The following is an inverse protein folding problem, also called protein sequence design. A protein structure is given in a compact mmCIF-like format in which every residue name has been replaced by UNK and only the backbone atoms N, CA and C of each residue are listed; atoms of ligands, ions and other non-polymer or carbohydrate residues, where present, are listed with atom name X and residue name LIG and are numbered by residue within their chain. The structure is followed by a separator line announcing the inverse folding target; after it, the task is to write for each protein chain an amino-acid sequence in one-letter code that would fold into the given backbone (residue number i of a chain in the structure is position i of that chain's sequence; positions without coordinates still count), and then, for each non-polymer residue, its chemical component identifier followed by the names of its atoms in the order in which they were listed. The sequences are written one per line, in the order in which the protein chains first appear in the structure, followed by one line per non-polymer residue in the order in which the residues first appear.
data_IF_752161306912
#
_entry.id   IF_752161306912
#
_cell.length_a   1.000
_cell.length_b   1.000
_cell.length_c   1.000
_cell.angle_alpha   90.00
_cell.angle_beta   90.00
_cell.angle_gamma   90.00
#
_symmetry.space_group_name_H-M   'P 1'
#
loop_
_entity.id
_entity.type
_entity.pdbx_description
1 polymer ?
#
# COMPACT_ATOMS: atom_id res chain seq x y z
N UNK A 1 5.02 12.98 -5.67
CA UNK A 1 4.47 13.30 -6.80
C UNK A 1 3.92 11.73 -7.41
N UNK A 2 3.16 11.67 -8.55
CA UNK A 2 2.69 10.58 -9.16
C UNK A 2 2.92 10.94 -10.82
N UNK A 3 3.77 10.38 -11.56
CA UNK A 3 3.93 10.97 -12.62
C UNK A 3 3.63 9.69 -13.39
N UNK A 4 2.87 10.01 -14.62
CA UNK A 4 2.24 8.69 -15.46
C UNK A 4 2.31 9.48 -16.75
N UNK A 5 3.04 8.45 -17.60
CA UNK A 5 3.30 9.21 -19.11
C UNK A 5 3.33 8.01 -19.90
N UNK A 6 2.49 8.55 -21.21
CA UNK A 6 2.40 7.91 -22.51
C UNK A 6 1.51 6.65 -22.17
N UNK A 7 0.33 6.71 -21.13
CA UNK A 7 -0.11 5.40 -20.90
C UNK A 7 -0.90 5.23 -22.03
N UNK A 8 -0.77 3.84 -22.42
CA UNK A 8 -2.29 3.40 -23.17
C UNK A 8 -2.24 2.29 -22.39
N UNK A 9 -4.02 1.95 -22.56
CA UNK A 9 -4.48 0.53 -21.72
C UNK A 9 -5.72 0.53 -22.75
N UNK A 10 -5.37 -1.01 -23.22
CA UNK A 10 -6.34 -1.72 -24.07
C UNK A 10 -7.29 -3.02 -23.38
N UNK A 11 -8.70 -3.04 -23.26
CA UNK A 11 -9.62 -4.06 -23.43
C UNK A 11 -10.29 -4.28 -24.57
N UNK A 12 -9.82 -5.53 -24.50
CA UNK A 12 -9.84 -6.77 -25.74
C UNK A 12 -9.76 -6.10 -26.79
N UNK A 13 -8.40 -5.49 -26.69
CA UNK A 13 -8.29 -5.24 -28.05
C UNK A 13 -8.40 -3.65 -28.72
N UNK A 14 -9.10 -2.72 -27.50
CA UNK A 14 -9.90 -1.85 -28.09
C UNK A 14 -9.02 -0.53 -27.14
N UNK A 15 -8.45 0.13 -27.71
CA UNK A 15 -8.13 1.28 -26.49
C UNK A 15 -9.53 1.92 -25.43
N UNK A 16 -8.78 2.00 -24.04
CA UNK A 16 -9.55 2.44 -23.21
C UNK A 16 -8.86 3.83 -23.19
N UNK A 17 -7.67 3.76 -22.89
CA UNK A 17 -6.73 5.08 -23.08
C UNK A 17 -5.90 5.32 -24.06
N UNK A 18 -5.21 5.83 -24.62
CA UNK A 18 -4.47 6.00 -25.37
C UNK A 18 -3.56 7.25 -25.57
N UNK A 19 -1.79 7.07 -24.89
CA UNK A 19 -0.64 8.33 -24.60
C UNK A 19 -1.37 9.39 -23.80
N UNK A 20 -2.12 8.87 -22.54
CA UNK A 20 -2.41 9.63 -21.41
C UNK A 20 -0.73 10.23 -20.42
N UNK A 21 -1.07 11.05 -20.37
CA UNK A 21 0.16 12.00 -19.62
C UNK A 21 -0.41 12.88 -18.55
N UNK A 22 0.42 12.73 -17.33
CA UNK A 22 -0.30 13.93 -16.40
C UNK A 22 0.42 13.43 -15.01
N UNK A 23 0.78 14.47 -13.98
CA UNK A 23 1.05 14.59 -13.06
C UNK A 23 0.22 14.98 -11.58
N UNK A 24 0.81 14.24 -10.63
CA UNK A 24 -0.32 14.64 -9.31
C UNK A 24 0.88 15.03 -9.01
N UNK A 25 0.85 16.04 -8.01
CA UNK A 25 1.39 17.23 -7.25
C UNK A 25 1.05 16.40 -5.78
N UNK A 26 2.18 17.19 -4.38
CA UNK A 26 1.60 16.96 -3.31
C UNK A 26 0.78 17.83 -2.83
N UNK A 27 -0.49 17.50 -2.09
CA UNK A 27 -1.39 18.34 -1.37
C UNK A 27 -2.75 18.20 -2.79
N UNK A 28 -2.20 18.58 -4.33
CA UNK A 28 -3.25 18.58 -4.96
C UNK A 28 -4.96 17.24 -4.80
N UNK A 29 -5.87 18.24 -4.84
CA UNK A 29 -6.76 17.24 -5.05
C UNK A 29 -7.96 17.41 -6.70
N UNK A 30 -7.43 16.31 -7.16
CA UNK A 30 -7.90 15.67 -8.72
C UNK A 30 -9.24 14.82 -8.66
N UNK A 31 -10.56 15.52 -9.51
CA UNK A 31 -11.90 14.80 -9.76
C UNK A 31 -11.63 14.08 -10.95
N UNK A 32 -11.88 12.47 -10.98
CA UNK A 32 -11.65 11.92 -12.32
C UNK A 32 -13.43 12.11 -12.65
N UNK A 33 -13.49 12.63 -13.78
CA UNK A 33 -15.20 12.43 -14.29
C UNK A 33 -15.36 11.77 -15.28
N UNK A 34 -16.52 11.25 -16.12
CA UNK A 34 -16.60 10.65 -17.13
C UNK A 34 -17.95 9.47 -16.57
N UNK A 35 -18.31 8.90 -18.03
CA UNK A 35 -19.48 8.55 -17.63
C UNK A 35 -19.52 6.78 -17.21
N UNK A 36 -20.29 5.98 -16.91
CA UNK A 36 -20.31 4.86 -16.51
C UNK A 36 -19.48 3.77 -17.90
N UNK A 37 -18.47 3.13 -17.35
CA UNK A 37 -17.81 2.24 -18.27
C UNK A 37 -16.20 2.95 -18.92
N UNK A 38 -16.26 4.63 -18.91
CA UNK A 38 -14.85 5.30 -19.56
C UNK A 38 -13.77 4.79 -18.43
N UNK A 39 -13.51 3.71 -17.93
CA UNK A 39 -12.31 3.22 -17.26
C UNK A 39 -11.78 3.98 -16.26
N UNK A 40 -13.01 4.84 -15.23
CA UNK A 40 -12.04 5.56 -14.02
C UNK A 40 -11.68 4.59 -13.16
N UNK A 41 -12.16 3.52 -13.08
CA UNK A 41 -11.49 2.64 -12.23
C UNK A 41 -10.87 1.72 -12.25
N UNK A 42 -10.39 1.20 -13.84
CA UNK A 42 -9.42 1.23 -14.34
C UNK A 42 -7.98 1.71 -14.29
N UNK A 43 -8.52 3.19 -14.25
CA UNK A 43 -7.55 4.22 -13.69
C UNK A 43 -6.90 4.00 -12.74
N UNK A 44 -7.83 3.74 -11.60
CA UNK A 44 -7.47 4.07 -10.24
C UNK A 44 -6.58 2.17 -10.28
N UNK A 45 -7.40 1.74 -10.96
CA UNK A 45 -6.30 0.16 -10.55
C UNK A 45 -5.00 0.31 -11.26
N UNK A 46 -4.67 1.15 -12.42
CA UNK A 46 -3.42 1.40 -12.45
C UNK A 46 -2.50 2.22 -12.18
N UNK A 47 -3.10 3.27 -11.50
CA UNK A 47 -2.37 4.06 -10.48
C UNK A 47 -1.86 3.24 -9.02
N UNK A 48 -2.77 2.30 -8.22
CA UNK A 48 -2.35 1.83 -7.44
C UNK A 48 -1.84 0.46 -7.42
N UNK A 49 -1.45 0.21 -9.04
CA UNK A 49 -0.70 -1.36 -8.81
C UNK A 49 -1.12 -2.01 -9.11
N UNK A 50 -1.98 -2.64 -9.01
CA UNK A 50 -3.29 -3.93 -9.35
C UNK A 50 -3.37 -3.82 -10.31
N UNK A 51 -3.10 -2.95 -11.31
CA UNK A 51 -3.00 -3.44 -13.12
C UNK A 51 -2.09 -2.69 -13.55
N UNK A 52 -1.59 -3.02 -15.17
CA UNK A 52 -0.19 -2.42 -15.53
C UNK A 52 -1.18 -1.90 -16.61
N UNK A 53 -0.32 -0.74 -17.08
CA UNK A 53 -0.32 -0.54 -18.57
C UNK A 53 0.14 -1.06 -19.31
N UNK A 54 -0.57 -0.94 -20.72
CA UNK A 54 0.25 -2.02 -21.95
C UNK A 54 1.04 -1.35 -22.72
N UNK A 55 1.23 0.02 -22.70
CA UNK A 55 2.20 0.89 -23.09
C UNK A 55 2.13 1.84 -22.28
N UNK A 56 3.70 2.80 -22.18
CA UNK A 56 4.10 3.44 -21.20
C UNK A 56 4.20 3.63 -20.19
N UNK A 57 4.52 4.19 -18.40
CA UNK A 57 4.67 3.86 -17.11
C UNK A 57 4.39 5.20 -16.31
N UNK A 58 3.90 4.09 -15.34
CA UNK A 58 3.41 5.60 -13.72
C UNK A 58 4.55 4.90 -12.67
N UNK A 59 5.32 6.15 -12.43
CA UNK A 59 6.21 6.27 -11.72
C UNK A 59 5.66 7.25 -10.54
N UNK A 60 5.81 6.55 -9.20
CA UNK A 60 6.09 6.91 -7.67
C UNK A 60 7.68 7.68 -7.37
N UNK A 61 7.21 8.97 -6.93
CA UNK A 61 8.10 9.18 -5.85
C UNK A 61 8.58 8.34 -4.67
N UNK A 62 9.93 7.88 -4.36
CA UNK A 62 10.24 6.92 -2.93
C UNK A 62 9.02 7.38 -1.36
N UNK A 63 8.57 6.55 -1.19
CA UNK A 63 8.37 6.66 0.12
C UNK A 63 6.98 7.70 -0.08
N UNK A 64 6.12 7.23 -1.17
CA UNK A 64 4.45 7.83 -1.23
C UNK A 64 3.64 6.86 -1.01
N UNK A 65 3.29 6.80 0.37
CA UNK A 65 2.14 5.54 1.01
C UNK A 65 0.52 6.21 0.10
N UNK A 66 0.34 4.53 -0.50
CA UNK A 66 -0.95 4.99 -1.84
C UNK A 66 -2.24 4.02 -0.75
N UNK A 67 -3.15 4.71 -0.97
CA UNK A 67 -4.44 4.18 -0.21
C UNK A 67 -5.23 4.03 -0.85
N UNK A 68 -5.91 2.97 -1.08
CA UNK A 68 -7.25 2.89 -2.29
C UNK A 68 -8.59 2.62 -1.30
N UNK A 69 -9.46 3.60 -1.58
CA UNK A 69 -10.89 3.15 -1.18
C UNK A 69 -11.49 2.65 -2.00
N UNK A 70 -11.72 0.99 -2.12
CA UNK A 70 -12.74 0.57 -3.14
C UNK A 70 -14.41 0.72 -2.76
N UNK A 71 -15.43 0.57 -3.74
CA UNK A 71 -16.70 0.87 -3.55
C UNK A 71 -17.25 -0.47 -2.89
N UNK A 72 -16.84 -1.79 -3.57
CA UNK A 72 -16.45 -2.84 -2.82
C UNK A 72 -16.63 -2.71 -1.62
N UNK A 73 -17.35 -2.99 -0.43
CA UNK A 73 -16.81 -3.68 0.67
C UNK A 73 -17.01 -4.98 0.66
N UNK A 74 -15.85 -5.56 0.71
CA UNK A 74 -15.84 -7.20 1.33
C UNK A 74 -16.44 -7.48 1.93
N UNK A 75 -16.86 -8.65 1.86
CA UNK A 75 -17.81 -9.21 3.11
C UNK A 75 -17.17 -9.25 4.43
N UNK A 76 -17.29 -8.62 5.30
CA UNK A 76 -16.42 -8.71 6.72
C UNK A 76 -16.64 -9.62 7.37
N UNK A 77 -16.63 -10.70 7.45
CA UNK A 77 -16.90 -11.95 7.51
C UNK A 77 -15.39 -12.71 8.93
N UNK A 78 -15.89 -12.25 10.32
CA UNK A 78 -14.92 -13.17 11.38
C UNK A 78 -13.86 -12.43 12.09
N UNK A 79 -13.55 -10.95 11.45
CA UNK A 79 -12.91 -10.05 12.40
C UNK A 79 -13.43 -9.04 13.00
N UNK A 80 -12.94 -8.68 14.10
CA UNK A 80 -13.30 -7.49 14.90
C UNK A 80 -12.72 -6.22 14.44
N UNK A 81 -13.72 -4.95 14.71
CA UNK A 81 -13.67 -3.83 13.61
C UNK A 81 -12.14 -3.48 14.25
N UNK A 82 -11.30 -3.67 15.29
CA UNK A 82 -10.49 -3.06 15.40
C UNK A 82 -9.26 -4.02 15.05
N UNK A 83 -9.03 -5.40 14.07
CA UNK A 83 -8.60 -6.15 13.36
C UNK A 83 -8.44 -5.83 12.17
N UNK A 84 -9.95 -4.98 11.95
CA UNK A 84 -9.74 -4.65 10.35
C UNK A 84 -9.36 -3.45 10.00
N UNK A 85 -9.38 -2.81 11.14
CA UNK A 85 -8.67 -1.35 11.24
C UNK A 85 -7.35 -1.54 10.95
N UNK A 86 -6.56 -2.00 11.94
CA UNK A 86 -5.28 -2.30 11.85
C UNK A 86 -5.13 -3.51 10.84
N UNK A 87 -5.76 -4.01 10.48
CA UNK A 87 -5.00 -4.37 8.79
C UNK A 87 -5.35 -3.92 7.48
N UNK A 88 -5.68 -2.78 8.01
CA UNK A 88 -5.70 -1.61 6.47
C UNK A 88 -4.29 -0.88 6.44
N UNK A 89 -3.22 -1.28 7.95
CA UNK A 89 -2.14 -0.43 7.75
C UNK A 89 -1.35 -1.65 8.09
N UNK A 90 -0.60 -2.21 6.76
CA UNK A 90 0.22 -2.79 6.63
C UNK A 90 1.85 -2.88 7.63
N UNK A 91 2.15 -1.42 7.72
CA UNK A 91 3.07 -0.96 8.93
C UNK A 91 2.98 -1.52 10.16
N UNK A 92 1.68 -1.23 10.64
CA UNK A 92 1.51 -1.47 11.93
C UNK A 92 1.58 -3.24 11.69
N UNK A 93 0.75 -3.78 11.15
CA UNK A 93 0.83 -5.41 11.17
C UNK A 93 2.72 -5.39 11.23
N UNK A 94 3.53 -5.35 10.69
CA UNK A 94 4.71 -5.84 10.24
C UNK A 94 5.38 -4.85 11.75
N UNK A 95 4.95 -4.25 12.03
CA UNK A 95 5.90 -3.90 13.87
C UNK A 95 4.92 -4.75 14.32
N UNK A 96 3.74 -5.00 14.83
CA UNK A 96 3.13 -5.32 15.70
C UNK A 96 3.57 -7.17 15.44
N UNK A 97 4.21 -7.65 14.54
CA UNK A 97 4.43 -9.12 14.08
C UNK A 97 5.95 -8.98 14.08
N UNK A 98 6.74 -8.08 14.51
CA UNK A 98 8.16 -7.75 14.78
C UNK A 98 8.35 -7.70 16.72
N UNK A 99 7.40 -7.32 17.37
CA UNK A 99 7.20 -6.91 18.52
C UNK A 99 6.87 -8.06 19.36
N UNK A 100 5.53 -9.25 18.61
CA UNK A 100 6.13 -10.48 19.16
C UNK A 100 6.82 -11.09 18.78
N UNK A 101 7.89 -11.52 17.29
CA UNK A 101 8.61 -11.89 17.59
C UNK A 101 10.09 -11.60 18.33
N UNK A 102 9.94 -10.18 18.63
CA UNK A 102 10.94 -10.30 19.88
C UNK A 102 10.76 -10.60 21.11
N UNK A 103 9.64 -10.54 21.05
CA UNK A 103 8.91 -11.54 22.72
C UNK A 103 9.23 -12.72 23.29
N UNK A 104 9.18 -13.38 21.66
CA UNK A 104 9.10 -14.65 21.31
C UNK A 104 10.88 -15.12 21.92
N UNK A 105 11.72 -14.81 20.65
CA UNK A 105 13.11 -14.54 21.01
C UNK A 105 13.47 -14.25 22.62
N UNK A 106 12.72 -13.28 22.80
CA UNK A 106 13.60 -12.83 24.15
C UNK A 106 13.10 -14.50 25.38
N UNK A 107 12.58 -15.02 24.93
CA UNK A 107 12.15 -16.27 26.09
C UNK A 107 13.29 -17.90 25.57
N UNK A 108 13.52 -17.23 24.81
CA UNK A 108 14.94 -18.20 24.42
C UNK A 108 15.27 -18.22 25.95
N UNK A 109 15.63 -19.63 26.68
CA UNK A 109 16.63 -19.30 27.89
C UNK A 109 17.91 -19.72 27.38
N UNK A 110 18.87 -19.99 26.18
CA UNK A 110 20.04 -20.04 25.62
C UNK A 110 20.17 -18.64 24.71
N UNK A 111 19.60 -17.60 25.09
CA UNK A 111 19.98 -16.34 24.23
C UNK A 111 20.88 -15.82 25.01
N UNK A 112 22.38 -15.75 24.16
CA UNK A 112 23.20 -15.00 24.49
C UNK A 112 23.25 -13.61 24.84
N UNK A 113 24.46 -12.94 25.66
CA UNK A 113 23.92 -11.71 25.98
C UNK A 113 24.06 -10.53 24.74
N UNK A 114 25.07 -10.07 23.84
CA UNK A 114 24.84 -9.71 22.46
C UNK A 114 23.73 -9.91 21.83
N UNK A 115 22.98 -11.18 21.68
CA UNK A 115 21.66 -11.18 21.02
C UNK A 115 20.62 -10.78 21.69
N UNK A 116 20.31 -10.90 22.45
CA UNK A 116 19.56 -10.01 23.81
C UNK A 116 19.51 -8.31 23.59
N UNK A 117 20.75 -7.69 24.01
CA UNK A 117 20.76 -6.38 24.12
C UNK A 117 20.57 -5.86 22.46
N UNK A 118 20.65 -6.87 21.10
CA UNK A 118 20.33 -6.20 19.72
C UNK A 118 18.62 -6.58 19.86
N UNK A 119 18.02 -7.56 20.37
CA UNK A 119 16.61 -7.88 19.92
C UNK A 119 15.57 -6.81 21.08
N UNK A 120 16.19 -6.39 22.39
CA UNK A 120 15.85 -5.29 23.00
C UNK A 120 15.97 -3.84 21.89
N UNK A 121 16.90 -3.50 21.51
CA UNK A 121 17.36 -2.27 20.52
C UNK A 121 15.90 -2.42 19.58
N UNK A 122 16.08 -3.39 18.54
CA UNK A 122 14.75 -3.65 17.80
C UNK A 122 13.45 -3.40 18.59
N UNK A 123 13.49 -4.15 19.52
CA UNK A 123 12.10 -4.05 20.23
C UNK A 123 11.80 -2.60 20.45
N UNK A 124 12.87 -1.42 21.26
CA UNK A 124 12.56 -0.35 21.67
C UNK A 124 12.12 0.84 19.95
N UNK A 125 13.27 0.58 19.39
CA UNK A 125 12.70 1.26 18.38
C UNK A 125 11.83 0.74 17.41
N UNK A 126 11.20 -0.61 17.42
CA UNK A 126 9.80 -0.62 16.69
C UNK A 126 8.42 -0.28 18.08
N UNK A 127 8.66 0.26 19.05
CA UNK A 127 7.46 0.08 19.98
C UNK A 127 7.61 1.98 19.83
N UNK A 128 8.91 2.72 19.72
CA UNK A 128 8.77 4.17 19.73
C UNK A 128 8.26 4.43 17.81
N UNK A 129 8.54 3.51 17.13
CA UNK A 129 7.77 3.60 15.49
C UNK A 129 5.85 3.44 15.76
N UNK A 130 5.30 2.64 16.55
CA UNK A 130 3.92 2.03 16.84
C UNK A 130 3.67 3.23 17.75
N UNK A 131 3.60 4.12 18.14
CA UNK A 131 3.09 5.06 19.15
C UNK A 131 3.10 6.55 18.38
#
# INVERSE_FOLDING_TARGET
MIQVSNITKLINGVPLYQNASFQINRGEKIGLVGPNGAGKTTFFNLIYGLDRPDEGQIASEPNVRMSYFSQKTGEMSGTTVIEEVMNGNVRVRELEALLRKCEEDLCDPNLDPDSMDNILNKMGDAQTEFE
#
